data_IF_411604308017
#
_entry.id   IF_411604308017
#
_cell.length_a   1.000
_cell.length_b   1.000
_cell.length_c   1.000
_cell.angle_alpha   90.00
_cell.angle_beta   90.00
_cell.angle_gamma   90.00
#
_symmetry.space_group_name_H-M   'P 1'
#
loop_
_entity.id
_entity.type
_entity.pdbx_description
1 polymer ?
#
# COMPACT_ATOMS: atom_id res chain seq x y z
N UNK A 1 20.03 16.56 42.39
CA UNK A 1 19.33 15.55 42.06
C UNK A 1 18.55 15.98 40.80
N UNK A 2 18.52 15.61 39.18
CA UNK A 2 17.71 15.51 38.73
C UNK A 2 17.92 14.04 37.97
N UNK A 3 17.23 13.38 37.85
CA UNK A 3 17.32 11.82 36.87
C UNK A 3 17.63 12.64 35.43
N UNK A 4 18.19 12.16 34.58
CA UNK A 4 18.12 11.87 33.26
C UNK A 4 17.73 10.82 32.71
N UNK A 5 16.30 10.36 32.35
CA UNK A 5 15.79 9.71 31.98
C UNK A 5 16.47 8.79 30.24
N UNK A 6 17.08 7.71 30.78
CA UNK A 6 17.76 7.13 29.72
C UNK A 6 17.03 6.20 28.89
N UNK A 7 16.92 7.14 27.12
CA UNK A 7 15.76 6.45 26.56
C UNK A 7 16.93 5.38 25.42
N UNK A 8 16.95 4.13 25.66
CA UNK A 8 17.46 3.28 24.80
C UNK A 8 16.45 2.86 23.62
N UNK A 9 17.12 3.27 22.47
CA UNK A 9 16.92 2.53 21.03
C UNK A 9 17.81 3.15 19.99
N UNK A 10 18.73 3.12 19.86
CA UNK A 10 19.64 3.12 18.44
C UNK A 10 19.72 1.99 17.93
N UNK A 11 18.60 1.11 17.43
CA UNK A 11 18.94 0.01 16.55
C UNK A 11 18.95 0.25 14.90
N UNK A 12 20.72 0.34 14.99
CA UNK A 12 21.27 0.75 13.44
C UNK A 12 20.03 -0.31 12.77
N UNK A 13 20.00 0.59 11.74
CA UNK A 13 18.57 -0.31 10.95
C UNK A 13 19.71 -0.05 9.28
N UNK A 14 20.51 -1.30 9.03
CA UNK A 14 21.41 -1.54 8.09
C UNK A 14 20.65 -1.48 6.17
N UNK A 15 20.90 -0.23 6.03
CA UNK A 15 20.37 -0.08 4.31
C UNK A 15 21.15 -1.42 4.06
N UNK A 16 21.02 -2.75 3.10
CA UNK A 16 21.65 -3.45 2.30
C UNK A 16 21.07 -2.74 1.05
N UNK A 17 21.91 -2.12 0.38
CA UNK A 17 21.50 -1.73 -0.63
C UNK A 17 21.67 -2.60 -1.98
N UNK A 18 20.44 -3.51 -2.50
CA UNK A 18 20.01 -4.74 -2.94
C UNK A 18 20.60 -4.40 -4.47
N UNK A 19 21.76 -4.90 -4.95
CA UNK A 19 22.26 -4.79 -5.71
C UNK A 19 20.67 -5.29 -7.14
N UNK A 20 21.46 -4.15 -8.68
CA UNK A 20 20.43 -4.50 -9.54
C UNK A 20 19.83 -5.78 -10.28
N UNK A 21 20.59 -6.82 -9.69
CA UNK A 21 20.72 -8.03 -10.50
C UNK A 21 20.16 -9.34 -10.12
N UNK A 22 18.62 -9.12 -10.08
CA UNK A 22 17.58 -10.19 -9.70
C UNK A 22 17.31 -10.89 -11.31
N UNK A 23 18.09 -11.82 -11.43
CA UNK A 23 17.45 -12.39 -13.03
C UNK A 23 15.55 -12.10 -13.52
N UNK A 24 15.64 -11.36 -13.99
CA UNK A 24 14.41 -10.76 -14.34
C UNK A 24 13.84 -11.93 -15.44
N UNK A 25 13.00 -12.68 -15.58
CA UNK A 25 12.60 -13.36 -17.12
C UNK A 25 12.29 -12.95 -17.88
N UNK A 26 12.91 -13.04 -19.37
CA UNK A 26 11.96 -12.45 -20.36
C UNK A 26 11.02 -11.87 -20.76
N UNK A 27 10.08 -12.49 -20.06
CA UNK A 27 8.67 -12.40 -19.85
C UNK A 27 8.57 -10.96 -18.89
N UNK A 28 9.14 -11.33 -17.70
CA UNK A 28 9.16 -9.64 -17.03
C UNK A 28 9.70 -8.45 -17.38
N UNK A 29 10.66 -8.90 -17.92
CA UNK A 29 11.08 -7.81 -19.62
C UNK A 29 10.37 -6.54 -20.28
N UNK A 30 9.26 -7.77 -20.26
CA UNK A 30 8.37 -6.98 -21.58
C UNK A 30 7.08 -6.40 -20.78
N UNK A 31 7.08 -6.17 -19.47
CA UNK A 31 5.72 -6.13 -18.96
C UNK A 31 5.55 -4.23 -18.81
N UNK A 32 4.48 -3.63 -18.86
CA UNK A 32 4.40 -2.35 -18.49
C UNK A 32 4.09 -2.14 -17.02
N UNK A 33 3.77 -2.95 -16.47
CA UNK A 33 3.31 -2.62 -15.04
C UNK A 33 4.25 -3.24 -14.02
N UNK A 34 4.90 -2.25 -13.29
CA UNK A 34 5.65 -2.71 -12.17
C UNK A 34 5.42 -4.19 -11.65
N UNK A 35 6.61 -4.75 -10.90
CA UNK A 35 6.19 -6.09 -9.82
C UNK A 35 4.81 -6.32 -9.13
N UNK A 36 4.91 -5.21 -8.30
CA UNK A 36 4.19 -5.04 -7.19
C UNK A 36 2.77 -4.70 -7.83
N UNK A 37 2.32 -4.54 -8.89
CA UNK A 37 1.13 -3.75 -9.47
C UNK A 37 0.58 -4.93 -10.15
N UNK A 38 1.00 -6.15 -9.93
CA UNK A 38 0.64 -7.68 -10.00
C UNK A 38 -0.66 -8.44 -9.43
N UNK A 39 -1.61 -8.35 -10.37
CA UNK A 39 -2.61 -9.26 -9.60
C UNK A 39 -1.94 -10.59 -9.76
N UNK A 40 -2.37 -11.32 -8.53
CA UNK A 40 -1.98 -12.83 -8.58
C UNK A 40 -3.19 -13.51 -9.22
N UNK A 41 -2.84 -14.60 -10.14
CA UNK A 41 -3.44 -15.75 -10.42
C UNK A 41 -4.58 -16.25 -9.60
N UNK A 42 -3.60 -16.82 -8.21
CA UNK A 42 -4.13 -17.18 -6.88
C UNK A 42 -4.60 -16.03 -6.61
N UNK A 43 -5.73 -16.82 -5.77
CA UNK A 43 -6.66 -15.89 -4.62
C UNK A 43 -6.21 -15.94 -3.35
N UNK A 44 -6.10 -14.65 -3.15
CA UNK A 44 -5.38 -13.70 -2.18
C UNK A 44 -6.64 -13.52 -1.11
N UNK A 45 -6.45 -13.73 0.20
CA UNK A 45 -6.75 -13.15 1.48
C UNK A 45 -6.90 -11.42 1.13
N UNK A 46 -7.52 -10.46 2.35
CA UNK A 46 -7.68 -9.58 2.13
C UNK A 46 -6.71 -8.53 2.93
N UNK A 47 -5.78 -9.58 4.26
CA UNK A 47 -5.07 -9.57 4.90
C UNK A 47 -3.89 -9.40 4.04
N UNK A 48 -3.80 -10.40 3.20
CA UNK A 48 -2.13 -10.89 1.85
C UNK A 48 -2.28 -9.54 0.93
N UNK A 49 -3.76 -8.76 0.22
CA UNK A 49 -3.32 -7.63 -0.54
C UNK A 49 -3.60 -6.28 0.53
N UNK A 50 -3.32 -6.55 1.74
CA UNK A 50 -3.51 -5.35 2.50
C UNK A 50 -1.83 -5.34 2.68
N UNK A 51 -1.19 -6.45 2.61
CA UNK A 51 0.26 -6.04 2.41
C UNK A 51 0.89 -5.99 1.44
N UNK A 52 0.72 -5.72 0.66
CA UNK A 52 1.13 -5.43 -1.11
C UNK A 52 1.60 -4.53 -1.58
N UNK A 53 2.46 -4.52 -2.30
CA UNK A 53 3.32 -3.02 -2.37
C UNK A 53 3.51 -2.67 -3.58
N UNK A 54 2.66 -2.36 -4.74
CA UNK A 54 3.28 -1.38 -5.77
C UNK A 54 4.71 -0.90 -6.30
N UNK A 55 5.35 0.14 -5.22
CA UNK A 55 6.13 1.53 -5.61
C UNK A 55 6.77 1.28 -4.07
N UNK A 56 8.10 0.44 -4.10
CA UNK A 56 8.93 0.81 -2.56
C UNK A 56 9.97 1.54 -3.17
N UNK A 57 10.39 2.90 -3.45
CA UNK A 57 11.37 3.31 -4.01
C UNK A 57 11.44 5.11 -3.46
N UNK A 58 13.10 5.41 -3.16
CA UNK A 58 13.61 6.51 -2.98
C UNK A 58 13.17 7.83 -4.12
N UNK A 59 12.48 8.72 -3.51
CA UNK A 59 12.35 10.03 -4.59
C UNK A 59 13.13 10.80 -4.80
N UNK A 60 13.65 11.42 -5.88
CA UNK A 60 14.78 12.45 -6.44
C UNK A 60 14.94 13.24 -4.73
N UNK A 61 13.76 13.43 -4.34
CA UNK A 61 14.30 14.21 -2.65
C UNK A 61 14.64 13.60 -1.74
N UNK A 62 15.07 12.25 -2.08
CA UNK A 62 15.46 11.57 -0.95
C UNK A 62 14.28 11.09 0.24
N UNK A 63 13.17 11.21 -0.09
CA UNK A 63 11.93 10.48 0.82
C UNK A 63 11.50 9.16 0.27
N UNK A 64 11.52 8.28 1.13
CA UNK A 64 11.01 7.05 0.59
C UNK A 64 9.30 6.92 0.14
N UNK A 65 9.44 6.47 -0.76
CA UNK A 65 8.16 6.32 -1.27
C UNK A 65 7.69 5.06 -1.59
N UNK A 66 6.02 4.77 -0.36
CA UNK A 66 5.29 3.41 -0.43
C UNK A 66 4.03 3.79 -0.84
N UNK A 67 3.80 2.98 -2.18
CA UNK A 67 2.46 3.43 -2.84
C UNK A 67 1.56 1.25 -2.93
N UNK A 68 0.40 1.21 -1.64
CA UNK A 68 0.07 0.26 -1.49
C UNK A 68 -0.72 -0.48 -2.78
N UNK A 69 -0.51 -1.60 -3.14
CA UNK A 69 -1.48 -2.11 -4.57
C UNK A 69 -2.53 -1.85 -4.66
N UNK A 70 -3.23 -2.03 -3.14
CA UNK A 70 -4.73 -2.25 -2.87
C UNK A 70 -5.13 -1.22 -1.70
N UNK A 71 -6.32 -0.72 -1.92
CA UNK A 71 -6.90 -0.34 -0.72
C UNK A 71 -8.12 -0.84 0.20
N UNK A 72 -8.17 -1.03 1.47
CA UNK A 72 -8.94 -1.91 2.41
C UNK A 72 -10.44 -0.66 2.55
N UNK A 73 -11.14 -1.35 2.17
CA UNK A 73 -12.30 -0.17 2.49
C UNK A 73 -13.45 -1.32 3.13
N UNK A 74 -13.91 -0.49 4.19
CA UNK A 74 -15.37 -1.09 4.57
C UNK A 74 -16.33 -0.40 3.69
N UNK A 75 -17.61 -2.01 3.78
CA UNK A 75 -18.38 -1.46 2.93
C UNK A 75 -19.90 -0.96 3.86
N UNK A 76 -20.90 -0.55 3.40
CA UNK A 76 -22.20 0.15 4.42
C UNK A 76 -22.75 -1.14 5.21
N UNK A 77 -22.36 -2.55 4.77
CA UNK A 77 -23.15 -3.94 5.03
C UNK A 77 -21.75 -4.26 6.26
N UNK A 78 -21.11 -3.74 6.44
CA UNK A 78 -20.05 -4.20 6.85
C UNK A 78 -18.77 -5.39 6.86
N UNK A 79 -19.15 -5.44 5.23
CA UNK A 79 -17.80 -6.19 4.10
C UNK A 79 -16.28 -4.98 4.33
N UNK A 80 -15.76 -6.00 3.99
CA UNK A 80 -14.42 -5.61 3.99
C UNK A 80 -13.48 -6.11 2.48
N UNK A 81 -13.48 -5.13 1.65
CA UNK A 81 -12.81 -4.97 0.53
C UNK A 81 -11.35 -4.40 0.26
N UNK A 82 -10.97 -5.02 -0.47
CA UNK A 82 -9.36 -4.69 -0.72
C UNK A 82 -9.67 -4.39 -2.30
N UNK A 83 -9.71 -2.92 -2.74
CA UNK A 83 -9.96 -2.38 -4.17
C UNK A 83 -8.27 -2.00 -4.70
N UNK A 84 -7.95 -2.55 -6.16
CA UNK A 84 -6.55 -2.27 -6.56
C UNK A 84 -6.86 -0.82 -7.12
N UNK A 85 -5.90 -0.17 -7.33
CA UNK A 85 -5.70 1.25 -7.48
C UNK A 85 -5.77 1.55 -8.73
N UNK A 86 -5.70 0.71 -9.69
CA UNK A 86 -6.11 0.45 -11.29
C UNK A 86 -7.25 0.03 -11.72
N UNK A 87 -6.90 -1.18 -11.45
CA UNK A 87 -8.34 -1.94 -12.07
C UNK A 87 -9.52 -1.83 -11.60
N UNK A 88 -9.80 -1.33 -10.54
CA UNK A 88 -10.72 -1.08 -9.24
C UNK A 88 -11.19 0.33 -9.16
N UNK A 89 -10.84 1.39 -10.37
CA UNK A 89 -11.15 2.81 -10.37
C UNK A 89 -12.28 3.31 -9.95
N UNK A 90 -13.38 2.26 -10.72
CA UNK A 90 -14.93 2.79 -10.69
C UNK A 90 -15.23 2.46 -9.59
N UNK A 91 -15.14 1.32 -8.83
CA UNK A 91 -15.50 0.70 -7.61
C UNK A 91 -14.99 1.82 -6.85
N UNK A 92 -13.90 2.11 -6.87
CA UNK A 92 -13.25 3.40 -6.11
C UNK A 92 -13.69 4.65 -6.01
N UNK A 93 -14.19 4.86 -7.45
CA UNK A 93 -15.18 6.19 -7.45
C UNK A 93 -16.75 5.87 -6.65
N UNK A 94 -17.37 4.72 -6.82
CA UNK A 94 -18.65 4.18 -6.56
C UNK A 94 -18.11 4.83 -4.54
N UNK A 95 -16.97 3.97 -4.16
CA UNK A 95 -16.93 3.88 -2.66
C UNK A 95 -16.93 5.32 -2.36
N UNK A 96 -16.24 6.28 -2.79
CA UNK A 96 -16.05 7.46 -3.09
C UNK A 96 -17.18 8.41 -2.67
N UNK A 97 -18.35 7.85 -3.69
CA UNK A 97 -19.26 8.41 -3.76
C UNK A 97 -20.65 8.41 -2.78
N UNK A 98 -19.96 7.34 -2.52
CA UNK A 98 -21.42 6.50 -1.50
C UNK A 98 -20.72 7.23 0.21
N UNK A 99 -19.64 7.21 -0.18
CA UNK A 99 -18.88 7.83 1.58
C UNK A 99 -18.64 9.24 1.54
N UNK A 100 -19.92 10.07 1.50
CA UNK A 100 -20.10 11.11 2.55
C UNK A 100 -19.79 11.26 3.52
N UNK A 101 -19.27 12.77 3.97
CA UNK A 101 -18.65 12.90 5.20
C UNK A 101 -19.42 13.92 5.90
N UNK A 102 -19.88 14.32 7.44
CA UNK A 102 -20.69 14.62 8.12
C UNK A 102 -19.56 15.88 8.49
N UNK A 103 -20.19 16.72 9.06
CA UNK A 103 -19.87 18.45 9.47
C UNK A 103 -17.96 17.73 10.72
N UNK A 104 -18.80 16.52 11.23
CA UNK A 104 -17.40 16.25 11.92
C UNK A 104 -16.36 15.20 11.28
N UNK A 105 -16.71 15.01 10.06
CA UNK A 105 -15.58 14.28 9.51
C UNK A 105 -16.24 12.85 9.29
N UNK A 106 -16.63 12.51 10.20
CA UNK A 106 -17.42 10.54 10.59
C UNK A 106 -18.07 10.39 8.83
N UNK A 107 -17.44 9.08 8.09
CA UNK A 107 -18.40 8.73 6.93
C UNK A 107 -19.85 8.34 7.27
N UNK A 108 -20.50 8.81 6.51
CA UNK A 108 -21.83 8.91 6.36
C UNK A 108 -22.08 7.75 4.81
N UNK A 109 -22.65 6.66 5.40
CA UNK A 109 -23.61 5.87 3.96
C UNK A 109 -24.51 6.45 3.64
N UNK A 110 -25.38 6.42 2.69
CA UNK A 110 -26.47 6.85 1.51
C UNK A 110 -27.09 6.16 0.80
#
# INVERSE_FOLDING_TARGET
MTEETKNQSEQEITYESGSRDEEVSPKARNLTANPGDRISDEPQTIEEKATQIAVDVPDITGDHIKVPTYFIVDEPDGEKKALHHVKDAEEISDVIRQARVDEDGNRIWR
#
